data_IF_866542124271
#
_entry.id   IF_866542124271
#
_cell.length_a   1.000
_cell.length_b   1.000
_cell.length_c   1.000
_cell.angle_alpha   90.00
_cell.angle_beta   90.00
_cell.angle_gamma   90.00
#
_symmetry.space_group_name_H-M   'P 1'
#
loop_
_entity.id
_entity.type
_entity.pdbx_description
1 polymer ?
#
# COMPACT_ATOMS: atom_id res chain seq x y z
N UNK A 1 7.63 6.15 -0.25
CA UNK A 1 7.36 4.71 -0.23
C UNK A 1 7.22 4.50 -1.39
N UNK A 2 7.85 3.52 -2.52
CA UNK A 2 7.19 3.00 -3.84
C UNK A 2 5.90 1.75 -3.88
N UNK A 3 6.02 1.08 -2.59
CA UNK A 3 5.43 0.10 -2.36
C UNK A 3 3.93 0.34 -2.02
N UNK A 4 3.43 1.66 -1.49
CA UNK A 4 2.25 1.91 -0.82
C UNK A 4 1.25 2.50 -2.23
N UNK A 5 0.15 2.02 -2.56
CA UNK A 5 -0.74 2.67 -3.20
C UNK A 5 -2.18 3.40 -2.34
N UNK A 6 -2.11 4.73 -3.08
CA UNK A 6 -3.57 5.51 -1.85
C UNK A 6 -4.53 6.12 -2.71
N UNK A 7 -5.77 6.41 -1.96
CA UNK A 7 -6.18 7.39 -2.56
C UNK A 7 -6.28 8.55 -2.07
N UNK A 8 -6.59 9.96 -2.17
CA UNK A 8 -6.29 11.08 -1.36
C UNK A 8 -5.00 11.27 -0.55
N UNK A 9 -3.94 10.82 -1.05
CA UNK A 9 -2.70 10.25 0.13
C UNK A 9 -3.18 9.72 1.23
N UNK A 10 -3.82 8.65 1.27
CA UNK A 10 -4.19 8.45 2.29
C UNK A 10 -4.46 6.46 1.83
N UNK A 11 -4.04 5.73 2.64
CA UNK A 11 -4.61 3.78 2.87
C UNK A 11 -5.77 3.91 3.59
N UNK A 12 -6.30 2.39 3.53
CA UNK A 12 -7.25 1.99 3.91
C UNK A 12 -7.29 2.34 5.43
N UNK A 13 -5.68 1.38 5.65
CA UNK A 13 -5.51 1.52 7.43
C UNK A 13 -5.44 2.90 8.19
N UNK A 14 -5.38 4.39 7.12
CA UNK A 14 -5.96 5.60 7.80
C UNK A 14 -6.74 6.16 7.39
N UNK A 15 -7.98 5.20 7.32
CA UNK A 15 -9.25 6.13 6.83
C UNK A 15 -10.31 5.60 7.43
N UNK A 16 -11.35 6.48 8.40
CA UNK A 16 -12.33 5.84 8.35
C UNK A 16 -13.71 5.31 6.56
N UNK A 17 -14.88 4.93 7.29
CA UNK A 17 -15.35 4.70 6.26
C UNK A 17 -16.36 5.88 5.86
N UNK A 18 -16.49 5.91 4.47
CA UNK A 18 -17.66 6.73 3.73
C UNK A 18 -18.98 6.68 3.79
N UNK A 19 -19.59 7.65 4.58
CA UNK A 19 -20.93 7.50 5.23
C UNK A 19 -21.57 7.89 3.93
N UNK A 20 -22.57 7.00 3.59
CA UNK A 20 -23.55 7.39 2.32
C UNK A 20 -25.12 7.10 3.06
N UNK A 21 -26.13 7.95 2.50
CA UNK A 21 -27.26 7.85 2.47
C UNK A 21 -28.11 6.83 1.76
N UNK A 22 -28.79 5.95 2.39
CA UNK A 22 -29.95 5.19 1.18
C UNK A 22 -30.61 5.90 0.00
N UNK A 23 -30.27 5.89 -1.46
CA UNK A 23 -31.17 6.01 -1.98
C UNK A 23 -30.52 7.30 -2.43
N UNK A 24 -29.45 8.20 -2.14
CA UNK A 24 -28.42 9.10 -2.26
C UNK A 24 -28.13 8.78 -3.67
N UNK A 25 -27.47 9.82 -4.78
CA UNK A 25 -26.82 9.58 -6.16
C UNK A 25 -25.26 10.13 -5.34
N UNK A 26 -24.61 9.36 -5.28
CA UNK A 26 -23.35 9.68 -4.91
C UNK A 26 -22.37 9.75 -6.57
N UNK A 27 -21.61 10.78 -6.27
CA UNK A 27 -20.71 11.29 -7.25
C UNK A 27 -19.10 11.52 -6.97
N UNK A 28 -18.60 10.67 -7.94
CA UNK A 28 -17.14 10.08 -7.39
C UNK A 28 -16.21 11.10 -8.66
N UNK A 29 -15.30 12.00 -8.83
CA UNK A 29 -14.35 12.25 -9.19
C UNK A 29 -13.01 11.63 -9.44
N UNK A 30 -12.31 11.01 -9.95
CA UNK A 30 -11.03 10.06 -10.09
C UNK A 30 -10.05 10.69 -11.04
N UNK A 31 -9.04 11.19 -10.40
CA UNK A 31 -8.09 11.73 -10.80
C UNK A 31 -6.61 10.72 -10.74
N UNK A 32 -6.29 9.63 -11.39
CA UNK A 32 -5.15 9.05 -11.70
C UNK A 32 -3.99 10.25 -11.81
N UNK A 33 -3.73 10.56 -10.45
CA UNK A 33 -2.37 11.00 -10.78
C UNK A 33 -1.25 10.08 -10.27
N UNK A 34 -1.06 9.22 -11.05
CA UNK A 34 0.25 8.26 -11.45
C UNK A 34 0.02 7.64 -12.74
N UNK A 35 2.02 7.09 -12.88
CA UNK A 35 1.68 6.44 -14.23
C UNK A 35 1.55 5.07 -14.37
N UNK A 36 0.65 4.57 -14.33
CA UNK A 36 -0.09 3.38 -13.62
C UNK A 36 -1.37 3.71 -14.20
N UNK A 37 -1.46 2.29 -14.73
CA UNK A 37 -3.53 2.31 -14.81
C UNK A 37 -3.77 1.91 -13.60
N UNK A 38 -5.90 1.88 -13.38
CA UNK A 38 -6.36 1.54 -12.14
C UNK A 38 -7.33 1.29 -12.22
N UNK A 39 -7.66 -0.33 -12.91
CA UNK A 39 -9.27 -0.41 -13.07
C UNK A 39 -9.84 -0.25 -11.07
N UNK A 40 -11.02 0.94 -11.34
CA UNK A 40 -11.90 0.94 -10.55
C UNK A 40 -12.70 0.15 -10.20
N UNK A 41 -12.91 -0.37 -8.85
CA UNK A 41 -14.13 -1.66 -8.91
C UNK A 41 -15.21 -0.83 -7.84
N UNK A 42 -16.29 -0.94 -8.08
CA UNK A 42 -17.51 -0.50 -6.75
C UNK A 42 -18.63 -2.04 -6.65
N UNK A 43 -17.96 -2.55 -5.28
CA UNK A 43 -18.90 -3.71 -5.06
C UNK A 43 -20.28 -3.38 -4.53
N UNK A 44 -21.09 -4.41 -5.12
CA UNK A 44 -22.85 -4.02 -4.82
C UNK A 44 -23.66 -3.31 -5.57
N UNK A 45 -22.83 -1.98 -6.46
CA UNK A 45 -23.01 -1.40 -7.13
C UNK A 45 -22.74 -1.34 -8.85
N UNK A 46 -23.64 -0.67 -9.42
CA UNK A 46 -23.26 -0.16 -10.70
C UNK A 46 -23.19 0.58 -10.98
N UNK A 47 -22.24 1.71 -11.47
CA UNK A 47 -22.28 2.80 -11.57
C UNK A 47 -22.06 3.62 -13.19
N UNK A 48 -22.84 4.64 -13.73
CA UNK A 48 -22.51 5.23 -14.90
C UNK A 48 -21.27 6.30 -15.02
N UNK A 49 -20.96 5.90 -15.83
CA UNK A 49 -19.28 6.95 -16.31
C UNK A 49 -20.20 8.41 -16.61
N UNK A 50 -19.82 9.35 -16.35
CA UNK A 50 -20.48 10.55 -16.55
C UNK A 50 -19.30 11.05 -17.68
N UNK A 51 -20.25 10.95 -19.13
CA UNK A 51 -19.12 11.77 -20.18
C UNK A 51 -20.39 12.66 -21.08
N UNK A 52 -20.11 12.56 -22.09
CA UNK A 52 -21.03 13.82 -22.96
C UNK A 52 -22.18 12.77 -23.70
N UNK A 53 -22.61 11.54 -23.57
CA UNK A 53 -23.04 10.62 -23.88
C UNK A 53 -24.94 10.78 -23.06
N UNK A 54 -24.76 11.36 -21.91
CA UNK A 54 -25.79 12.12 -21.53
C UNK A 54 -26.45 10.52 -20.67
N UNK A 55 -27.69 9.84 -20.95
CA UNK A 55 -28.49 8.92 -20.76
C UNK A 55 -27.93 7.56 -20.99
N UNK A 56 -27.36 7.64 -22.06
CA UNK A 56 -26.81 6.49 -23.05
C UNK A 56 -25.42 6.42 -22.28
N UNK A 57 -25.10 7.03 -21.25
CA UNK A 57 -23.63 7.00 -20.76
C UNK A 57 -23.58 5.31 -20.31
N UNK A 58 -22.71 4.77 -20.12
CA UNK A 58 -22.67 2.99 -19.99
C UNK A 58 -22.29 2.96 -18.34
N UNK A 59 -23.12 2.01 -18.30
CA UNK A 59 -23.60 1.23 -16.55
C UNK A 59 -22.38 0.20 -16.39
N UNK A 60 -21.48 0.78 -15.45
CA UNK A 60 -20.16 -0.48 -15.29
C UNK A 60 -20.24 -0.18 -13.54
N UNK A 61 -19.29 -1.70 -13.27
CA UNK A 61 -18.58 -1.60 -12.10
C UNK A 61 -17.54 -2.05 -11.73
N UNK A 62 -16.99 -1.80 -13.14
CA UNK A 62 -15.24 -1.17 -13.27
C UNK A 62 -14.76 -0.74 -14.18
N UNK A 63 -14.08 0.55 -14.03
CA UNK A 63 -13.83 1.83 -14.97
C UNK A 63 -12.01 1.56 -14.76
N UNK A 64 -11.37 1.14 -15.57
CA UNK A 64 -9.96 1.67 -16.06
C UNK A 64 -9.77 2.92 -16.17
N UNK A 65 -9.31 3.23 -15.48
CA UNK A 65 -8.40 4.99 -15.32
C UNK A 65 -7.26 4.64 -15.63
N UNK A 66 -7.17 5.68 -17.38
CA UNK A 66 -5.34 5.74 -17.47
C UNK A 66 -4.54 6.82 -16.99
N UNK A 67 -3.24 6.58 -17.14
CA UNK A 67 -1.88 7.57 -16.16
C UNK A 67 -2.72 9.25 -16.68
N UNK A 68 -2.79 9.75 -15.35
CA UNK A 68 -3.21 10.74 -15.37
C UNK A 68 -4.08 11.67 -16.18
N UNK A 69 -5.03 10.33 -16.28
CA UNK A 69 -6.55 10.87 -16.86
C UNK A 69 -7.65 10.62 -15.68
N UNK A 70 -8.92 11.56 -15.70
CA UNK A 70 -9.95 11.89 -14.88
C UNK A 70 -10.89 11.42 -15.46
N UNK A 71 -11.53 10.84 -14.49
CA UNK A 71 -13.06 10.61 -15.01
C UNK A 71 -14.02 10.61 -13.48
N UNK A 72 -15.19 10.73 -14.00
CA UNK A 72 -16.27 10.74 -13.06
C UNK A 72 -17.29 10.05 -13.26
N UNK A 73 -17.48 8.94 -11.90
CA UNK A 73 -18.92 8.01 -11.82
C UNK A 73 -19.67 8.29 -11.31
N UNK A 74 -21.01 7.86 -11.26
CA UNK A 74 -22.51 8.48 -10.59
C UNK A 74 -22.74 6.97 -10.06
N UNK A 75 -23.23 6.31 -9.08
CA UNK A 75 -24.56 5.50 -8.42
C UNK A 75 -25.20 6.15 -7.47
N UNK A 76 -26.13 5.19 -7.80
CA UNK A 76 -27.27 5.64 -6.22
C UNK A 76 -27.01 4.09 -5.34
N UNK A 77 -27.16 4.96 -4.18
CA UNK A 77 -26.64 4.32 -3.07
C UNK A 77 -28.27 3.34 -2.62
N UNK A 78 -28.21 2.52 -3.93
CA UNK A 78 -29.59 1.89 -3.01
C UNK A 78 -29.89 0.42 -2.27
N UNK A 79 -28.57 0.21 -2.12
CA UNK A 79 -28.19 -1.27 -1.46
C UNK A 79 -27.52 -0.57 0.23
N UNK A 80 -28.19 -1.50 1.11
CA UNK A 80 -27.73 -1.41 2.54
C UNK A 80 -26.57 -1.79 2.61
N UNK A 81 -25.82 -1.34 3.46
CA UNK A 81 -24.06 -2.56 3.25
C UNK A 81 -23.27 -1.85 3.90
N UNK A 82 -21.95 -2.39 3.60
CA UNK A 82 -20.25 -1.59 3.29
C UNK A 82 -19.88 -2.14 2.21
N UNK A 83 -19.99 -1.58 1.56
CA UNK A 83 -19.54 -1.76 0.23
C UNK A 83 -17.98 -0.83 -0.36
N UNK A 84 -17.15 -1.79 -0.98
CA UNK A 84 -15.38 -1.99 -1.24
C UNK A 84 -15.53 -1.87 -2.37
N UNK A 85 -14.22 -0.19 -2.44
CA UNK A 85 -14.10 0.06 -3.48
C UNK A 85 -12.60 0.05 -3.89
N UNK A 86 -12.33 -0.38 -4.86
CA UNK A 86 -10.69 -0.39 -4.79
C UNK A 86 -10.55 -0.37 -6.29
N UNK A 87 -8.57 -0.32 -6.16
CA UNK A 87 -8.22 -0.79 -7.58
C UNK A 87 -7.90 -2.42 -7.74
N UNK A 88 -8.40 -3.15 -8.98
CA UNK A 88 -8.47 -4.36 -9.00
C UNK A 88 -7.28 -4.79 -9.57
N UNK A 89 -6.44 -3.86 -9.62
CA UNK A 89 -5.12 -4.53 -9.75
C UNK A 89 -4.41 -5.08 -8.17
N UNK A 90 -5.05 -6.25 -7.57
CA UNK A 90 -4.05 -6.75 -6.45
C UNK A 90 -3.41 -6.35 -5.46
N UNK A 91 -2.41 -6.13 -6.02
CA UNK A 91 -1.32 -5.06 -5.20
C UNK A 91 -1.22 -4.28 -5.53
N UNK A 92 -1.97 -3.27 -6.02
CA UNK A 92 -2.04 -1.71 -5.50
C UNK A 92 -3.74 -1.85 -4.22
N UNK A 93 -4.29 -2.65 -4.44
CA UNK A 93 -5.73 -2.98 -3.62
C UNK A 93 -4.42 -3.07 -1.82
N UNK A 94 -4.30 -4.53 -1.90
CA UNK A 94 -3.24 -4.52 -1.10
C UNK A 94 -2.67 -4.10 0.07
N UNK A 95 -1.60 -3.19 -1.23
CA UNK A 95 -0.91 -1.90 -0.56
C UNK A 95 -1.87 -0.44 -0.17
N UNK A 96 -3.35 -0.67 -0.29
CA UNK A 96 -3.86 0.57 0.48
C UNK A 96 -4.41 1.00 -0.78
N UNK A 97 -4.86 0.67 -2.14
CA UNK A 97 -5.67 1.48 -2.56
C UNK A 97 -6.79 0.95 -2.66
N UNK A 98 -8.32 1.46 -1.94
CA UNK A 98 -9.32 1.12 -1.40
C UNK A 98 -10.04 1.65 -0.25
N UNK A 99 -11.46 1.89 -0.39
CA UNK A 99 -11.84 2.34 0.60
C UNK A 99 -13.06 1.74 0.52
N UNK A 100 -14.15 2.15 1.73
CA UNK A 100 -15.36 1.94 1.84
C UNK A 100 -16.77 2.35 2.21
N UNK A 101 -17.52 2.30 1.50
CA UNK A 101 -18.74 2.89 1.73
C UNK A 101 -19.68 2.32 2.16
N UNK A 102 -20.48 2.64 3.71
CA UNK A 102 -21.41 2.36 4.69
C UNK A 102 -22.38 3.10 4.25
N UNK A 103 -23.69 2.37 4.32
CA UNK A 103 -25.07 3.24 4.36
C UNK A 103 -25.13 3.08 5.65
N UNK A 104 -25.49 4.86 6.31
CA UNK A 104 -25.86 5.22 7.42
C UNK A 104 -26.87 4.23 8.31
N UNK A 105 -27.26 3.90 9.39
CA UNK A 105 -28.70 3.77 10.10
C UNK A 105 -28.45 2.18 9.14
N UNK A 106 -27.45 1.50 8.64
CA UNK A 106 -28.35 0.47 8.33
C UNK A 106 -28.65 -1.17 9.53
N UNK A 107 -29.50 -2.18 8.86
CA UNK A 107 -29.80 -2.70 9.48
C UNK A 107 -28.20 -3.35 10.17
N UNK A 108 -28.32 -4.23 11.50
CA UNK A 108 -27.47 -4.97 11.85
C UNK A 108 -27.50 -6.70 11.04
N UNK A 109 -25.69 -6.50 10.50
CA UNK A 109 -25.96 -7.48 9.63
C UNK A 109 -25.28 -9.39 10.59
N UNK A 110 -26.38 -10.03 10.87
CA UNK A 110 -26.44 -11.20 11.73
C UNK A 110 -25.18 -11.97 11.19
N UNK A 111 -24.44 -12.09 10.19
CA UNK A 111 -23.35 -12.83 10.04
C UNK A 111 -22.18 -11.84 10.13
N UNK A 112 -22.23 -10.70 10.78
CA UNK A 112 -21.12 -9.77 10.79
C UNK A 112 -21.84 -8.67 11.55
N UNK A 113 -22.12 -9.08 13.00
CA UNK A 113 -22.50 -8.42 14.45
C UNK A 113 -21.97 -6.94 14.77
N UNK A 114 -20.50 -7.53 14.63
CA UNK A 114 -20.04 -6.63 15.48
C UNK A 114 -18.72 -5.70 13.80
N UNK A 115 -19.64 -4.50 13.35
CA UNK A 115 -19.07 -3.77 11.93
C UNK A 115 -17.80 -3.53 12.77
N UNK A 116 -17.67 -2.76 13.76
CA UNK A 116 -16.56 -1.72 13.87
C UNK A 116 -15.43 -2.90 14.35
N UNK A 117 -15.22 -4.13 14.76
CA UNK A 117 -14.08 -5.20 14.76
C UNK A 117 -14.05 -5.66 13.61
N UNK A 118 -15.21 -5.90 12.52
CA UNK A 118 -14.58 -6.20 10.79
C UNK A 118 -13.80 -5.03 10.41
N UNK A 119 -14.21 -3.39 10.92
CA UNK A 119 -13.56 -2.66 9.74
C UNK A 119 -12.38 -2.47 10.53
N UNK A 120 -11.68 -2.33 11.94
CA UNK A 120 -10.46 -2.71 12.55
C UNK A 120 -9.62 -3.30 12.56
N UNK A 121 -10.02 -5.18 11.66
CA UNK A 121 -9.68 -5.85 11.18
C UNK A 121 -8.90 -5.44 9.81
N UNK A 122 -9.93 -5.66 8.63
CA UNK A 122 -9.77 -4.99 7.59
C UNK A 122 -8.53 -4.09 7.64
N UNK A 123 -8.96 -2.98 8.41
CA UNK A 123 -7.31 -2.23 8.42
C UNK A 123 -5.81 -2.35 8.56
N UNK A 124 -6.49 -3.71 9.66
CA UNK A 124 -5.29 -3.80 10.24
C UNK A 124 -4.45 -5.17 9.46
N UNK A 125 -5.48 -6.10 8.45
CA UNK A 125 -4.77 -6.84 7.21
C UNK A 125 -4.54 -5.80 6.27
N UNK A 126 -4.95 -4.92 6.37
CA UNK A 126 -4.45 -3.43 4.95
C UNK A 126 -2.96 -3.14 5.81
N UNK A 127 -2.76 -3.17 6.46
CA UNK A 127 -1.60 -2.87 7.21
C UNK A 127 -0.67 -4.05 7.76
N UNK A 128 -0.16 -4.84 7.17
CA UNK A 128 0.42 -6.11 7.42
C UNK A 128 1.69 -5.86 7.21
N UNK A 129 3.04 -6.15 7.91
CA UNK A 129 4.21 -6.63 7.81
C UNK A 129 4.23 -7.88 6.41
N UNK A 130 4.79 -6.83 5.74
CA UNK A 130 5.31 -7.79 4.09
C UNK A 130 7.22 -8.21 4.46
N UNK A 131 7.48 -9.42 4.40
CA UNK A 131 8.65 -10.02 4.70
C UNK A 131 8.97 -10.14 2.88
N UNK A 132 10.57 -9.63 2.98
CA UNK A 132 11.37 -10.32 1.67
C UNK A 132 12.76 -10.42 2.04
N UNK A 133 12.87 -11.18 1.43
CA UNK A 133 13.88 -11.75 1.95
C UNK A 133 14.92 -11.95 0.19
N UNK A 134 16.83 -12.02 0.16
CA UNK A 134 17.32 -12.00 -1.01
C UNK A 134 18.31 -12.24 -0.81
N UNK A 135 18.79 -13.60 -1.18
CA UNK A 135 20.72 -13.79 -1.12
C UNK A 135 20.81 -14.43 -2.60
N UNK A 136 22.35 -13.46 -3.00
CA UNK A 136 23.02 -14.09 -3.98
C UNK A 136 24.30 -14.58 -3.41
N UNK A 137 24.62 -15.99 -4.13
CA UNK A 137 25.65 -16.92 -3.61
C UNK A 137 27.07 -16.47 -5.20
N UNK A 138 27.55 -16.51 -4.34
CA UNK A 138 29.31 -16.33 -5.60
C UNK A 138 30.04 -17.22 -4.97
N UNK A 139 31.42 -17.77 -5.96
CA UNK A 139 32.52 -18.42 -5.21
C UNK A 139 33.20 -17.89 -3.85
N UNK A 140 32.94 -16.41 -4.16
CA UNK A 140 34.00 -15.58 -3.11
C UNK A 140 33.09 -14.44 -1.93
N UNK A 141 31.73 -14.95 -2.08
CA UNK A 141 31.13 -14.74 -0.98
C UNK A 141 29.78 -14.87 -1.37
N UNK A 142 28.77 -13.56 -0.71
CA UNK A 142 27.39 -13.78 -1.07
C UNK A 142 26.74 -12.43 -0.56
N UNK A 143 26.38 -11.92 -1.37
CA UNK A 143 25.26 -10.62 -0.83
C UNK A 143 23.85 -10.54 -0.67
N UNK A 144 22.95 -10.31 -0.06
CA UNK A 144 22.05 -10.09 0.73
C UNK A 144 21.41 -8.97 1.21
N UNK A 145 20.10 -9.21 1.02
CA UNK A 145 18.99 -8.45 2.29
C UNK A 145 18.15 -8.79 2.74
N UNK A 146 17.33 -8.72 3.93
CA UNK A 146 15.90 -8.74 4.19
C UNK A 146 15.34 -7.54 4.54
N UNK A 147 14.44 -7.59 4.60
CA UNK A 147 13.08 -6.27 4.99
C UNK A 147 11.97 -6.98 5.56
N UNK A 148 11.61 -6.08 6.59
CA UNK A 148 10.02 -6.24 7.01
C UNK A 148 9.20 -5.10 6.70
N UNK A 149 8.46 -4.62 6.21
CA UNK A 149 8.07 -3.52 5.76
C UNK A 149 6.31 -3.15 5.67
N UNK A 150 5.62 -2.51 6.20
CA UNK A 150 4.26 -2.01 5.83
C UNK A 150 4.02 -0.59 5.54
N UNK A 151 2.87 0.05 5.29
CA UNK A 151 2.81 1.47 4.81
C UNK A 151 3.79 2.22 5.26
N UNK A 152 3.97 2.28 6.56
CA UNK A 152 4.29 3.40 7.26
C UNK A 152 6.18 3.17 7.76
N UNK A 153 6.48 1.91 8.33
CA UNK A 153 7.63 1.29 8.79
C UNK A 153 8.25 0.05 7.65
N UNK A 154 9.37 0.43 8.00
CA UNK A 154 10.73 0.09 7.27
C UNK A 154 11.56 -0.49 8.01
N UNK A 155 12.18 -1.94 8.51
CA UNK A 155 13.10 -2.48 8.93
C UNK A 155 13.91 -3.18 7.61
N UNK A 156 14.96 -3.12 7.73
CA UNK A 156 15.95 -3.68 6.43
C UNK A 156 17.40 -3.91 6.96
N UNK A 157 17.62 -4.82 6.85
CA UNK A 157 19.07 -5.36 6.98
C UNK A 157 19.98 -5.90 4.95
N UNK A 158 21.18 -5.20 4.98
CA UNK A 158 21.76 -5.70 3.86
C UNK A 158 23.21 -6.26 4.45
N UNK A 159 23.54 -7.45 3.84
CA UNK A 159 25.32 -7.73 4.19
C UNK A 159 25.83 -8.13 2.76
N UNK A 160 26.55 -8.04 2.60
CA UNK A 160 28.17 -8.86 1.59
C UNK A 160 29.08 -9.38 2.80
N UNK A 161 29.07 -10.98 2.61
CA UNK A 161 29.87 -11.73 3.31
C UNK A 161 31.32 -12.52 2.25
N UNK A 162 32.19 -11.69 2.38
CA UNK A 162 33.46 -12.29 1.97
C UNK A 162 33.75 -13.61 2.40
N UNK A 163 33.98 -14.97 1.87
CA UNK A 163 34.47 -15.95 2.40
C UNK A 163 36.04 -16.30 2.65
N UNK A 164 36.98 -15.06 2.52
CA UNK A 164 37.94 -14.82 3.30
C UNK A 164 37.87 -13.27 3.88
N UNK A 165 39.16 -13.91 4.98
CA UNK A 165 39.22 -12.19 5.16
C UNK A 165 39.82 -10.82 3.87
N UNK A 166 40.24 -11.58 2.99
CA UNK A 166 40.67 -10.51 1.82
C UNK A 166 39.48 -9.85 1.27
N UNK A 167 37.97 -10.01 1.53
CA UNK A 167 37.04 -9.59 1.07
C UNK A 167 36.26 -9.01 1.79
N UNK A 168 36.62 -9.70 3.10
CA UNK A 168 35.70 -8.61 4.24
C UNK A 168 34.49 -8.85 4.56
N UNK A 169 33.78 -8.40 5.73
CA UNK A 169 32.38 -8.49 5.68
C UNK A 169 31.66 -7.39 5.61
N UNK A 170 30.90 -6.82 5.72
CA UNK A 170 29.65 -5.40 5.61
C UNK A 170 28.38 -6.09 6.25
N UNK A 171 28.02 -5.16 6.89
CA UNK A 171 26.21 -5.26 7.22
C UNK A 171 26.17 -4.00 7.49
N UNK A 172 24.28 -3.45 7.26
CA UNK A 172 24.09 -2.19 7.10
C UNK A 172 22.45 -2.48 7.88
N UNK A 173 22.14 -2.11 9.24
CA UNK A 173 20.68 -2.15 9.35
C UNK A 173 20.41 -0.89 9.80
N UNK A 174 19.02 -1.04 9.27
CA UNK A 174 18.24 0.29 9.53
C UNK A 174 16.81 0.43 9.81
N UNK A 175 16.08 0.89 11.27
CA UNK A 175 14.83 1.31 10.86
C UNK A 175 14.30 2.38 10.85
N UNK A 176 13.09 2.87 9.79
CA UNK A 176 13.08 3.89 9.37
C UNK A 176 11.13 4.22 9.04
N UNK A 177 10.90 4.90 9.88
CA UNK A 177 9.41 5.14 9.52
C UNK A 177 8.99 6.19 8.49
N UNK A 178 8.17 6.53 7.45
CA UNK A 178 7.93 7.38 6.09
C UNK A 178 6.41 8.36 7.18
N UNK A 179 7.00 9.62 6.85
CA UNK A 179 6.30 10.03 7.65
C UNK A 179 5.31 11.00 6.37
N UNK A 180 4.28 11.67 6.94
CA UNK A 180 3.77 12.53 6.06
C UNK A 180 2.44 12.03 5.13
N UNK A 181 1.75 12.77 4.74
CA UNK A 181 0.95 12.33 3.51
C UNK A 181 1.45 11.58 2.47
N UNK A 182 2.63 12.17 1.71
CA UNK A 182 3.03 11.87 0.67
C UNK A 182 4.56 10.85 0.92
N UNK A 183 4.67 10.72 2.33
CA UNK A 183 5.59 9.22 2.58
C UNK A 183 6.94 9.50 1.59
N UNK A 184 7.20 11.19 1.55
CA UNK A 184 8.51 10.96 0.88
C UNK A 184 9.86 11.52 1.73
N UNK A 185 9.70 11.62 3.03
CA UNK A 185 10.09 11.44 4.26
C UNK A 185 10.52 10.36 4.86
N UNK A 186 11.77 9.52 4.87
CA UNK A 186 11.43 8.68 5.87
C UNK A 186 13.02 8.83 6.88
N UNK A 187 12.78 9.46 8.30
CA UNK A 187 13.79 9.03 8.86
C UNK A 187 14.08 7.72 9.55
N UNK A 188 15.11 7.59 9.98
CA UNK A 188 15.75 5.97 9.95
C UNK A 188 16.85 6.53 11.56
N UNK A 189 16.99 5.11 12.13
CA UNK A 189 18.07 5.06 12.74
C UNK A 189 18.77 4.04 12.17
N UNK A 190 20.05 3.19 11.97
CA UNK A 190 20.88 2.22 11.29
C UNK A 190 22.01 1.77 12.01
N UNK A 191 22.69 1.02 11.93
CA UNK A 191 23.75 0.59 12.13
C UNK A 191 24.62 -0.54 11.15
N UNK A 192 25.76 0.11 11.17
CA UNK A 192 26.56 -0.44 9.84
C UNK A 192 27.95 -1.23 10.98
N UNK A 193 27.92 -2.28 10.24
CA UNK A 193 29.10 -2.95 10.52
C UNK A 193 29.70 -3.47 9.49
N UNK A 194 31.19 -3.30 9.63
CA UNK A 194 32.59 -3.42 8.45
C UNK A 194 33.60 -3.94 9.24
N UNK A 195 33.97 -5.21 8.00
CA UNK A 195 35.33 -5.68 8.68
C UNK A 195 36.36 -5.73 6.91
N UNK A 196 37.40 -5.86 7.00
CA UNK A 196 38.45 -5.80 6.20
C UNK A 196 39.96 -5.83 6.71
N UNK A 197 40.42 -7.06 6.10
CA UNK A 197 41.90 -7.26 6.17
C UNK A 197 42.61 -6.56 5.06
N UNK A 198 43.59 -5.58 5.17
CA UNK A 198 44.42 -5.46 4.02
C UNK A 198 45.83 -5.40 4.48
N UNK A 199 46.39 -6.78 4.77
CA UNK A 199 48.00 -7.09 4.75
C UNK A 199 47.61 -7.26 5.94
N UNK A 200 48.94 -6.77 7.01
CA UNK A 200 48.75 -6.60 8.48
C UNK A 200 47.86 -5.63 8.61
N UNK A 201 47.57 -4.96 8.45
CA UNK A 201 46.54 -3.89 8.82
C UNK A 201 44.94 -4.76 9.05
N UNK A 202 44.52 -5.08 10.08
CA UNK A 202 42.66 -4.87 10.04
C UNK A 202 42.23 -3.59 10.28
N UNK A 203 40.64 -3.48 9.62
CA UNK A 203 39.90 -2.75 9.77
C UNK A 203 38.85 -3.28 10.29
N UNK A 204 38.40 -2.49 11.24
CA UNK A 204 36.83 -3.17 11.80
C UNK A 204 36.38 -1.63 12.15
N UNK A 205 35.30 -1.31 11.10
CA UNK A 205 34.24 -0.22 11.69
C UNK A 205 33.17 -0.64 11.98
N UNK A 206 32.40 0.49 13.59
CA UNK A 206 31.02 0.19 13.16
C UNK A 206 30.43 1.70 13.85
N UNK A 207 29.59 1.97 12.94
CA UNK A 207 28.65 3.31 12.66
C UNK A 207 27.29 3.37 12.75
N UNK A 208 26.99 4.13 14.15
CA UNK A 208 25.77 4.75 14.01
C UNK A 208 24.93 5.52 12.90
N UNK A 209 23.86 5.34 12.30
CA UNK A 209 23.29 6.46 11.65
C UNK A 209 22.27 6.91 12.23
#
# INVERSE_FOLDING_TARGET
NRYVWSMDNRVLAETDKILIKKGEIVRITLYNNSMMRHPMHLHGHDFRVINGQGDYAPLKNVLDIMPMETNVIEFEANLEGDWFFHCHILYHMMAGMNRVFSTENQAPNPLLPDKKWAYKKLQRESNELHFMFQNDFATNGNDGMTMLQNTRWSFGTEWRLGYSDKHGYETETHIGRYIGRNQWLMPFIGFDWRYRKMGMDEQEEAILR
#
